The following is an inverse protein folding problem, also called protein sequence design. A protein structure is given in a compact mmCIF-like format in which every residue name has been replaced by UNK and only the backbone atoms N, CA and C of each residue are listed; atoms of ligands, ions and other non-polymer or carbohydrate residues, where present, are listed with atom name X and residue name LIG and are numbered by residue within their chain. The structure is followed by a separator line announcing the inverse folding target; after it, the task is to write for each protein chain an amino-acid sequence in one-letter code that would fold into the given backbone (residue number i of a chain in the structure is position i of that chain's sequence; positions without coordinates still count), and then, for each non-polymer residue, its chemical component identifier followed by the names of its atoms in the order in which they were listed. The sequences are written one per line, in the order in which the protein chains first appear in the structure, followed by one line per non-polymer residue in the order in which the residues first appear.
data_IF_512759989188
#
_entry.id   IF_512759989188
#
_cell.length_a   1.000
_cell.length_b   1.000
_cell.length_c   1.000
_cell.angle_alpha   90.00
_cell.angle_beta   90.00
_cell.angle_gamma   90.00
#
_symmetry.space_group_name_H-M   'P 1'
#
loop_
_entity.id
_entity.type
_entity.pdbx_description
1 polymer ?
#
# COMPACT_ATOMS: atom_id res chain seq x y z
N UNK A 1 -1.11 -5.68 -28.44
CA UNK A 1 -1.64 -6.48 -27.53
C UNK A 1 -2.68 -5.33 -26.84
N UNK A 2 -3.38 -6.47 -26.11
CA UNK A 2 -4.43 -5.29 -25.23
C UNK A 2 -4.50 -4.91 -24.15
N UNK A 3 -4.26 -3.62 -23.26
CA UNK A 3 -3.63 -3.51 -22.14
C UNK A 3 -4.60 -4.14 -20.75
N UNK A 4 -4.15 -4.54 -19.99
CA UNK A 4 -5.30 -4.97 -18.65
C UNK A 4 -4.72 -4.48 -17.27
N UNK A 5 -6.23 -4.17 -17.21
CA UNK A 5 -6.37 -3.18 -15.68
C UNK A 5 -6.38 -4.36 -14.61
N UNK A 6 -6.02 -4.49 -13.63
CA UNK A 6 -6.38 -5.48 -12.20
C UNK A 6 -6.90 -4.95 -11.12
N UNK A 7 -7.38 -5.47 -10.03
CA UNK A 7 -6.98 -5.18 -8.69
C UNK A 7 -5.97 -5.75 -7.87
N UNK A 8 -4.86 -4.49 -7.63
CA UNK A 8 -4.08 -4.99 -6.59
C UNK A 8 -4.07 -5.18 -5.29
N UNK A 9 -5.16 -5.66 -4.55
CA UNK A 9 -5.46 -5.71 -3.54
C UNK A 9 -4.50 -4.88 -2.26
N UNK A 10 -4.88 -5.02 -0.98
CA UNK A 10 -4.47 -4.05 0.05
C UNK A 10 -3.36 -4.34 0.76
N UNK A 11 -2.80 -5.33 0.10
CA UNK A 11 -1.12 -5.49 0.51
C UNK A 11 0.43 -5.50 -0.90
N UNK A 12 1.17 -5.12 -0.13
CA UNK A 12 1.98 -4.66 -1.25
C UNK A 12 2.53 -6.76 -1.95
N UNK A 13 2.37 -7.45 -1.01
CA UNK A 13 2.39 -8.56 -1.81
C UNK A 13 1.59 -9.51 -2.85
N UNK A 14 0.52 -8.86 -2.69
CA UNK A 14 -0.94 -8.60 -3.82
C UNK A 14 -0.73 -8.06 -4.97
N UNK A 15 -0.36 -6.86 -4.73
CA UNK A 15 0.18 -5.74 -5.35
C UNK A 15 0.86 -6.35 -6.62
N UNK A 16 1.97 -7.07 -6.04
CA UNK A 16 3.29 -7.43 -7.07
C UNK A 16 2.91 -9.08 -7.55
N UNK A 17 2.12 -9.68 -6.90
CA UNK A 17 1.64 -11.16 -7.79
C UNK A 17 0.79 -10.36 -9.17
N UNK A 18 -0.06 -9.32 -8.73
CA UNK A 18 -1.18 -9.03 -9.45
C UNK A 18 -0.30 -8.42 -11.05
N UNK A 19 1.29 -7.57 -10.76
CA UNK A 19 2.13 -7.33 -11.71
C UNK A 19 3.02 -8.55 -12.47
N UNK A 20 3.38 -9.34 -11.77
CA UNK A 20 3.96 -10.44 -12.05
C UNK A 20 2.72 -11.67 -13.34
N UNK A 21 1.42 -11.35 -12.84
CA UNK A 21 0.86 -11.99 -13.65
C UNK A 21 0.48 -11.08 -15.20
N UNK A 22 0.74 -9.79 -15.49
CA UNK A 22 0.95 -9.36 -16.45
C UNK A 22 0.06 -7.90 -16.54
N UNK A 23 -0.38 -7.40 -15.34
CA UNK A 23 -0.92 -6.34 -15.59
C UNK A 23 -0.14 -4.86 -15.77
N UNK A 24 -0.49 -4.25 -16.91
CA UNK A 24 -0.38 -3.16 -17.14
C UNK A 24 -0.80 -1.94 -16.23
N UNK A 25 -1.48 -2.02 -15.37
CA UNK A 25 -2.34 -0.81 -14.50
C UNK A 25 -3.14 -2.04 -13.29
N UNK A 26 -2.97 -1.41 -12.32
CA UNK A 26 -3.64 -1.57 -10.90
C UNK A 26 -4.18 -0.63 -10.21
N UNK A 27 -5.56 -1.23 -9.87
CA UNK A 27 -5.94 0.24 -8.95
C UNK A 27 -6.11 -0.65 -7.20
N UNK A 28 -5.58 0.17 -6.69
CA UNK A 28 -5.31 0.22 -4.88
C UNK A 28 -6.23 0.89 -4.16
N UNK A 29 -6.43 0.38 -2.86
CA UNK A 29 -7.61 1.39 -2.27
C UNK A 29 -6.09 1.84 -1.05
N UNK A 30 -6.50 3.12 -1.22
CA UNK A 30 -4.95 3.83 -0.17
C UNK A 30 -5.50 3.73 1.06
N UNK A 31 -4.87 3.10 2.19
CA UNK A 31 -4.78 3.46 3.50
C UNK A 31 -5.89 4.68 4.27
N UNK A 32 -6.46 4.25 5.05
CA UNK A 32 -7.67 5.58 5.44
C UNK A 32 -6.91 6.19 6.35
N UNK A 33 -7.22 7.66 6.26
CA UNK A 33 -6.41 8.81 7.00
C UNK A 33 -6.51 8.36 8.52
N UNK A 34 -7.09 7.45 8.97
CA UNK A 34 -7.00 7.28 10.27
C UNK A 34 -5.89 6.39 10.47
N UNK A 35 -5.56 5.10 9.77
CA UNK A 35 -4.11 4.46 9.73
C UNK A 35 -2.87 5.13 9.53
N UNK A 36 -3.38 6.13 8.55
CA UNK A 36 -1.76 7.09 8.17
C UNK A 36 -2.21 7.60 9.58
N UNK A 37 -2.46 8.13 10.14
CA UNK A 37 -2.42 9.53 11.47
C UNK A 37 -2.08 8.10 13.12
N UNK A 38 -2.58 7.26 12.78
CA UNK A 38 -1.79 6.07 13.93
C UNK A 38 -0.86 5.72 13.30
N UNK A 39 0.11 5.84 12.52
CA UNK A 39 1.42 4.94 12.33
C UNK A 39 2.38 6.82 12.30
N UNK A 40 1.87 7.23 11.95
CA UNK A 40 2.84 9.26 12.00
C UNK A 40 2.87 9.45 13.88
N UNK A 41 1.84 8.93 14.48
CA UNK A 41 1.80 9.33 16.23
C UNK A 41 2.42 7.97 17.11
N UNK A 42 2.49 7.19 16.41
CA UNK A 42 3.47 5.70 16.98
C UNK A 42 4.95 6.09 16.62
N UNK A 43 5.58 6.89 15.12
CA UNK A 43 6.91 6.84 14.75
C UNK A 43 7.17 8.05 15.27
N UNK A 44 6.54 9.08 15.91
CA UNK A 44 5.93 10.06 16.92
C UNK A 44 6.76 9.69 18.53
N UNK A 45 5.78 8.89 19.06
CA UNK A 45 6.47 8.34 20.08
C UNK A 45 7.76 7.65 20.47
N UNK A 46 7.86 6.75 19.18
CA UNK A 46 9.25 6.06 19.17
C UNK A 46 10.90 7.64 19.05
N UNK A 47 10.21 8.35 18.53
CA UNK A 47 10.95 9.40 18.37
C UNK A 47 11.60 9.95 19.63
N UNK A 48 10.44 10.07 20.08
CA UNK A 48 10.77 10.79 21.69
C UNK A 48 11.28 9.45 22.58
N UNK A 49 11.16 8.67 22.49
CA UNK A 49 11.98 7.52 23.04
C UNK A 49 13.17 7.36 22.90
N UNK A 50 13.88 7.89 21.76
CA UNK A 50 14.72 7.18 21.08
C UNK A 50 15.80 8.56 20.86
N UNK A 51 15.37 9.89 21.94
CA UNK A 51 16.03 10.55 21.92
C UNK A 51 16.80 11.34 23.32
#
# INVERSE_FOLDING_TARGET
ELPIIATGGPTDESILETIEAGANSITYTPPSSAEIFAKVMAQYRQDQINK
#
